data_IF_805224202819
#
_entry.id   IF_805224202819
#
_cell.length_a   1.000
_cell.length_b   1.000
_cell.length_c   1.000
_cell.angle_alpha   90.00
_cell.angle_beta   90.00
_cell.angle_gamma   90.00
#
_symmetry.space_group_name_H-M   'P 1'
#
loop_
_entity.id
_entity.type
_entity.pdbx_description
1 polymer ?
#
# COMPACT_ATOMS: atom_id res chain seq x y z
N UNK A 1 -61.70 -70.96 3.38
CA UNK A 1 -61.10 -71.88 4.58
C UNK A 1 -59.41 -72.37 3.92
N UNK A 2 -58.60 -72.38 4.48
CA UNK A 2 -57.16 -72.59 3.93
C UNK A 2 -56.70 -72.81 2.67
N UNK A 3 -55.36 -71.77 2.23
CA UNK A 3 -54.45 -72.27 2.67
C UNK A 3 -54.02 -72.88 0.97
N UNK A 4 -52.89 -72.59 0.34
CA UNK A 4 -51.75 -72.53 0.71
C UNK A 4 -51.01 -72.07 -0.92
N UNK A 5 -49.88 -71.37 -0.69
CA UNK A 5 -48.57 -71.81 -1.79
C UNK A 5 -49.37 -72.42 -3.07
N UNK A 6 -48.23 -71.90 -4.42
CA UNK A 6 -46.52 -71.00 -4.63
C UNK A 6 -46.53 -71.22 -5.98
N UNK A 7 -45.62 -70.23 -6.20
CA UNK A 7 -45.47 -69.97 -7.82
C UNK A 7 -45.55 -69.64 -9.37
N UNK A 8 -45.47 -69.20 -9.88
CA UNK A 8 -45.40 -68.78 -10.92
C UNK A 8 -44.64 -67.58 -11.21
N UNK A 9 -43.40 -67.54 -11.19
CA UNK A 9 -42.54 -66.55 -12.04
C UNK A 9 -42.97 -66.74 -13.47
N UNK A 10 -42.80 -64.71 -13.91
CA UNK A 10 -43.38 -64.62 -15.08
C UNK A 10 -43.54 -63.28 -14.74
N UNK A 11 -42.35 -62.27 -15.37
CA UNK A 11 -42.46 -61.09 -16.43
C UNK A 11 -41.33 -60.59 -16.51
N UNK A 12 -40.67 -60.73 -18.16
CA UNK A 12 -40.37 -59.78 -18.50
C UNK A 12 -40.84 -58.29 -18.70
N UNK A 13 -39.71 -57.38 -18.16
CA UNK A 13 -40.18 -56.32 -18.71
C UNK A 13 -38.78 -55.34 -19.32
N UNK A 14 -38.37 -55.17 -20.21
CA UNK A 14 -37.82 -53.91 -21.70
C UNK A 14 -37.46 -53.05 -20.69
N UNK A 15 -35.81 -52.49 -20.79
CA UNK A 15 -35.16 -51.09 -21.10
C UNK A 15 -36.15 -50.19 -20.78
N UNK A 16 -35.29 -48.65 -20.72
CA UNK A 16 -34.61 -47.98 -22.00
C UNK A 16 -33.37 -47.00 -21.13
N UNK A 17 -32.78 -46.87 -22.15
CA UNK A 17 -31.19 -45.63 -22.37
C UNK A 17 -31.33 -44.71 -21.30
N UNK A 18 -30.12 -44.55 -20.78
CA UNK A 18 -29.78 -43.39 -20.33
C UNK A 18 -28.45 -43.19 -20.17
N UNK A 19 -28.55 -42.22 -21.05
CA UNK A 19 -27.25 -41.13 -21.91
C UNK A 19 -26.19 -40.76 -20.60
N UNK A 20 -25.55 -41.02 -20.34
CA UNK A 20 -24.75 -40.75 -19.34
C UNK A 20 -22.93 -40.06 -20.00
N UNK A 21 -23.20 -39.03 -20.29
CA UNK A 21 -21.91 -38.73 -21.15
C UNK A 21 -20.50 -38.72 -19.88
N UNK A 22 -19.69 -39.60 -20.89
CA UNK A 22 -17.98 -39.67 -20.66
C UNK A 22 -17.52 -38.43 -19.97
N UNK A 23 -17.83 -38.15 -18.88
CA UNK A 23 -17.39 -36.97 -17.98
C UNK A 23 -16.03 -37.22 -18.01
N UNK A 24 -14.83 -36.78 -19.15
CA UNK A 24 -13.40 -36.63 -18.68
C UNK A 24 -12.89 -36.22 -17.63
N UNK A 25 -12.54 -36.86 -16.44
CA UNK A 25 -11.93 -35.92 -15.43
C UNK A 25 -11.02 -35.37 -15.57
N UNK A 26 -11.32 -33.83 -15.91
CA UNK A 26 -10.41 -32.96 -15.57
C UNK A 26 -9.99 -32.87 -13.95
N UNK A 27 -8.52 -32.94 -14.29
CA UNK A 27 -7.61 -33.22 -13.12
C UNK A 27 -7.82 -31.59 -12.39
N UNK A 28 -8.90 -31.71 -11.08
CA UNK A 28 -8.86 -30.74 -10.40
C UNK A 28 -7.48 -30.08 -9.67
N UNK A 29 -7.21 -29.44 -10.41
CA UNK A 29 -5.34 -28.63 -10.33
C UNK A 29 -6.08 -27.83 -8.51
N UNK A 30 -5.07 -28.84 -7.65
CA UNK A 30 -4.92 -27.74 -6.34
C UNK A 30 -4.13 -27.17 -6.04
N UNK A 31 -4.84 -25.82 -5.69
CA UNK A 31 -4.18 -24.52 -5.40
C UNK A 31 -2.95 -24.81 -4.46
N UNK A 32 -2.97 -25.60 -3.26
CA UNK A 32 -2.26 -25.48 -2.53
C UNK A 32 -1.47 -25.92 -2.83
N UNK A 33 -0.29 -25.96 -3.60
CA UNK A 33 0.58 -26.67 -3.84
C UNK A 33 1.79 -25.29 -4.28
N UNK A 34 2.90 -24.81 -3.41
CA UNK A 34 3.49 -23.70 -3.78
C UNK A 34 4.00 -24.06 -5.14
N UNK A 35 3.73 -22.99 -6.19
CA UNK A 35 4.43 -23.67 -7.53
C UNK A 35 5.68 -23.54 -7.26
N UNK A 36 6.51 -24.94 -7.85
CA UNK A 36 7.45 -25.11 -8.30
C UNK A 36 8.21 -23.74 -8.68
N UNK A 37 9.49 -23.23 -8.26
CA UNK A 37 9.97 -22.01 -9.37
C UNK A 37 10.22 -22.68 -10.35
N UNK A 38 10.06 -22.30 -11.91
CA UNK A 38 10.14 -22.40 -12.87
C UNK A 38 11.16 -21.95 -12.89
N UNK A 39 12.61 -22.75 -13.09
CA UNK A 39 13.62 -22.28 -13.26
C UNK A 39 13.87 -21.46 -15.14
N UNK A 40 13.80 -20.00 -14.82
CA UNK A 40 14.05 -19.22 -16.11
C UNK A 40 15.75 -19.00 -16.62
N UNK A 41 15.44 -19.82 -17.73
CA UNK A 41 16.32 -19.68 -18.33
C UNK A 41 16.89 -18.20 -18.91
N UNK A 42 16.25 -17.04 -18.43
CA UNK A 42 16.62 -15.53 -19.14
C UNK A 42 17.57 -15.16 -17.60
N UNK A 43 18.51 -14.43 -18.01
CA UNK A 43 19.51 -14.13 -17.37
C UNK A 43 18.52 -12.92 -15.92
N UNK A 44 18.49 -13.05 -15.09
CA UNK A 44 17.80 -12.78 -13.85
C UNK A 44 18.77 -10.97 -13.75
N UNK A 45 17.29 -10.21 -14.66
CA UNK A 45 18.03 -8.89 -14.71
C UNK A 45 17.59 -8.06 -13.57
N UNK A 46 18.88 -8.20 -12.52
CA UNK A 46 18.93 -7.90 -10.49
C UNK A 46 18.52 -6.33 -10.93
N UNK A 47 17.09 -6.28 -10.23
CA UNK A 47 16.40 -4.94 -10.40
C UNK A 47 17.52 -3.68 -8.72
N UNK A 48 17.66 -4.66 -8.27
CA UNK A 48 18.54 -4.43 -7.32
C UNK A 48 19.72 -3.80 -7.51
N UNK A 49 20.60 -4.46 -8.24
CA UNK A 49 21.61 -3.85 -8.64
C UNK A 49 21.86 -2.37 -9.79
N UNK A 50 20.59 -2.19 -10.54
CA UNK A 50 19.92 -1.20 -11.44
C UNK A 50 19.23 -0.42 -10.46
N UNK A 51 18.58 -0.95 -9.50
CA UNK A 51 17.65 0.37 -8.73
C UNK A 51 18.77 1.44 -7.91
N UNK A 52 19.87 0.46 -7.36
CA UNK A 52 21.04 1.69 -6.76
C UNK A 52 21.82 2.06 -7.66
N UNK A 53 22.24 1.38 -9.18
CA UNK A 53 22.73 2.70 -10.09
C UNK A 53 21.73 4.11 -10.61
N UNK A 54 20.48 3.83 -10.67
CA UNK A 54 19.57 4.78 -11.29
C UNK A 54 19.55 5.62 -9.92
N UNK A 55 19.74 5.29 -8.77
CA UNK A 55 19.11 6.28 -7.41
C UNK A 55 20.65 7.06 -7.26
N UNK A 56 22.09 6.80 -8.04
CA UNK A 56 23.36 7.63 -8.11
C UNK A 56 23.51 8.36 -9.17
N UNK A 57 22.55 7.58 -10.44
CA UNK A 57 22.75 8.55 -11.31
C UNK A 57 21.43 9.84 -11.33
N UNK A 58 20.46 9.55 -10.65
CA UNK A 58 19.04 10.37 -9.93
C UNK A 58 19.87 11.58 -9.38
N UNK A 59 20.48 11.72 -8.23
CA UNK A 59 21.40 12.42 -7.29
C UNK A 59 22.59 12.84 -8.27
N UNK A 60 23.37 12.42 -9.13
CA UNK A 60 24.16 13.07 -9.87
C UNK A 60 23.82 14.07 -10.99
N UNK A 61 22.45 13.46 -11.96
CA UNK A 61 21.57 14.44 -12.67
C UNK A 61 20.99 15.52 -11.94
N UNK A 62 20.42 15.74 -10.99
CA UNK A 62 19.60 16.93 -10.27
C UNK A 62 20.37 17.48 -9.57
N UNK A 63 21.97 17.31 -9.35
CA UNK A 63 22.84 17.99 -8.70
C UNK A 63 23.59 19.28 -10.06
N UNK A 64 23.48 20.39 -9.70
CA UNK A 64 24.42 21.21 -10.71
C UNK A 64 26.01 21.06 -11.08
N UNK A 65 26.39 20.12 -10.35
CA UNK A 65 28.00 19.69 -10.40
C UNK A 65 27.97 18.72 -11.76
N UNK A 66 26.77 18.32 -12.22
CA UNK A 66 26.27 17.53 -13.72
C UNK A 66 27.17 18.70 -14.75
N UNK A 67 26.63 19.87 -14.67
CA UNK A 67 26.45 20.88 -15.98
C UNK A 67 28.18 21.42 -15.91
N UNK A 68 28.45 21.78 -14.89
CA UNK A 68 29.75 22.33 -14.43
C UNK A 68 30.50 21.45 -14.93
N UNK A 69 30.76 20.50 -14.58
CA UNK A 69 31.89 18.92 -15.66
C UNK A 69 31.57 19.17 -17.01
N UNK A 70 30.44 18.87 -17.55
CA UNK A 70 30.19 18.78 -19.30
C UNK A 70 30.84 20.37 -19.89
N UNK A 71 30.74 21.17 -19.21
CA UNK A 71 31.06 22.42 -19.29
C UNK A 71 32.56 22.37 -19.73
N UNK A 72 33.35 22.28 -18.75
CA UNK A 72 34.55 22.01 -18.27
C UNK A 72 35.06 20.96 -19.45
N UNK A 73 34.85 19.82 -19.65
CA UNK A 73 35.41 18.78 -20.98
C UNK A 73 34.62 19.36 -22.37
N UNK A 74 33.38 20.13 -22.40
CA UNK A 74 33.47 20.87 -23.54
C UNK A 74 34.52 22.19 -23.88
N UNK A 75 35.16 22.75 -22.75
CA UNK A 75 36.00 23.82 -23.13
C UNK A 75 36.87 22.98 -23.14
N UNK A 76 38.03 22.33 -22.36
CA UNK A 76 39.08 22.06 -22.54
C UNK A 76 39.59 21.12 -23.71
N UNK A 77 38.11 20.28 -24.04
CA UNK A 77 38.19 19.64 -25.73
C UNK A 77 38.69 20.71 -26.53
N UNK A 78 37.89 21.90 -26.87
CA UNK A 78 38.05 23.37 -27.55
C UNK A 78 39.99 23.67 -27.66
N UNK A 79 39.97 24.17 -26.44
CA UNK A 79 41.02 24.83 -25.63
C UNK A 79 42.25 23.46 -26.45
N UNK A 80 41.92 22.42 -26.39
CA UNK A 80 42.79 21.53 -26.99
C UNK A 80 42.95 21.66 -28.63
N UNK A 81 42.61 21.47 -28.61
CA UNK A 81 41.77 21.78 -30.13
C UNK A 81 42.31 22.95 -30.80
N UNK A 82 42.54 24.04 -30.27
CA UNK A 82 42.49 25.24 -30.75
C UNK A 82 43.92 25.78 -30.44
N UNK A 83 44.92 25.33 -29.48
CA UNK A 83 46.27 25.26 -29.12
C UNK A 83 47.31 24.52 -29.22
N UNK A 84 46.39 23.23 -30.16
CA UNK A 84 47.35 22.48 -29.96
C UNK A 84 47.98 22.54 -31.77
N UNK A 85 49.41 22.52 -31.88
CA UNK A 85 50.04 22.51 -33.56
C UNK A 85 48.84 21.95 -34.64
N UNK A 86 49.37 22.29 -35.46
CA UNK A 86 48.75 21.82 -37.05
C UNK A 86 48.78 20.43 -37.09
N UNK A 87 50.02 19.72 -36.67
CA UNK A 87 50.06 18.20 -36.67
C UNK A 87 49.27 17.49 -35.73
N UNK A 88 48.71 18.19 -34.59
CA UNK A 88 47.85 17.30 -33.40
C UNK A 88 46.33 18.22 -33.11
N UNK A 89 46.24 18.66 -34.34
CA UNK A 89 44.49 18.82 -34.44
C UNK A 89 43.87 17.99 -34.80
N UNK A 90 43.56 17.09 -33.82
CA UNK A 90 42.90 15.83 -33.82
C UNK A 90 41.22 16.09 -35.00
N UNK A 91 40.65 17.76 -34.52
CA UNK A 91 39.63 18.13 -34.63
C UNK A 91 39.10 19.43 -35.23
N UNK A 92 40.11 19.79 -36.16
CA UNK A 92 39.59 21.29 -36.59
C UNK A 92 38.18 21.79 -36.88
N UNK A 93 38.30 23.66 -36.70
CA UNK A 93 36.84 24.19 -36.91
C UNK A 93 36.12 23.60 -38.29
N UNK A 94 34.55 22.82 -38.12
CA UNK A 94 33.89 23.42 -36.77
C UNK A 94 33.74 22.51 -36.23
N UNK A 95 34.68 21.19 -35.67
CA UNK A 95 34.38 20.75 -34.58
C UNK A 95 33.70 19.60 -34.72
N UNK A 96 33.79 18.54 -35.96
CA UNK A 96 33.08 17.11 -36.10
C UNK A 96 32.68 16.19 -35.40
N UNK A 97 34.33 16.16 -34.53
CA UNK A 97 34.11 14.41 -33.60
C UNK A 97 33.19 15.07 -32.42
N UNK A 98 33.64 16.66 -31.38
CA UNK A 98 32.62 16.66 -30.74
C UNK A 98 31.12 16.82 -31.16
N UNK A 99 31.12 17.30 -32.07
CA UNK A 99 29.47 17.14 -32.74
C UNK A 99 29.23 15.96 -32.62
N UNK A 100 29.28 14.95 -33.25
CA UNK A 100 28.99 13.24 -33.32
C UNK A 100 29.07 12.91 -31.97
N UNK A 101 29.95 13.19 -31.22
CA UNK A 101 29.83 12.79 -29.81
C UNK A 101 28.74 13.32 -29.04
N UNK A 102 28.68 14.59 -28.72
CA UNK A 102 27.37 15.18 -28.39
C UNK A 102 25.91 14.42 -28.76
N UNK A 103 26.03 14.16 -30.51
CA UNK A 103 24.89 13.38 -30.86
C UNK A 103 24.86 12.41 -30.86
N UNK A 104 25.16 11.87 -30.14
CA UNK A 104 25.19 10.14 -29.90
C UNK A 104 25.28 10.21 -28.30
N UNK A 105 25.71 11.14 -27.59
CA UNK A 105 25.69 10.86 -26.41
C UNK A 105 23.73 11.46 -25.80
N UNK A 106 23.02 12.79 -26.50
CA UNK A 106 21.84 12.71 -26.59
C UNK A 106 20.82 11.17 -26.97
N UNK A 107 22.09 10.71 -28.36
CA UNK A 107 21.05 9.46 -28.30
C UNK A 107 20.86 8.31 -27.60
N UNK A 108 21.77 7.92 -26.21
CA UNK A 108 22.06 6.98 -25.35
C UNK A 108 21.65 7.30 -24.11
N UNK A 109 21.34 8.69 -24.13
CA UNK A 109 20.76 9.59 -23.27
C UNK A 109 19.19 9.43 -23.29
N UNK A 110 18.09 9.02 -24.01
CA UNK A 110 17.15 9.02 -23.62
C UNK A 110 16.52 7.82 -23.97
N UNK A 111 16.69 6.68 -23.69
CA UNK A 111 16.59 5.42 -23.09
C UNK A 111 17.11 5.11 -21.93
N UNK A 112 18.10 5.61 -21.39
CA UNK A 112 18.85 5.33 -20.04
C UNK A 112 17.93 6.43 -19.32
N UNK A 113 16.99 7.54 -19.44
CA UNK A 113 16.50 8.40 -18.79
C UNK A 113 15.28 7.74 -18.55
N UNK A 114 14.68 6.82 -19.84
CA UNK A 114 13.34 6.28 -20.21
C UNK A 114 13.46 5.00 -19.25
N UNK A 115 13.77 4.62 -18.77
CA UNK A 115 14.50 3.85 -18.19
C UNK A 115 14.28 3.87 -16.17
N UNK A 116 15.10 4.72 -16.53
CA UNK A 116 15.09 5.52 -14.52
C UNK A 116 13.89 6.02 -14.57
N UNK A 117 12.85 6.60 -15.25
CA UNK A 117 11.65 6.93 -15.15
C UNK A 117 9.93 6.02 -14.74
N UNK A 118 10.88 5.11 -15.74
CA UNK A 118 9.73 3.79 -15.90
C UNK A 118 9.63 3.38 -14.20
N UNK A 119 10.61 3.28 -13.31
CA UNK A 119 11.16 2.83 -11.91
C UNK A 119 10.58 3.67 -11.05
N UNK A 120 10.75 4.91 -11.76
CA UNK A 120 10.23 5.97 -10.90
C UNK A 120 8.61 6.11 -10.64
N UNK A 121 7.99 5.85 -11.56
CA UNK A 121 6.25 5.88 -12.06
C UNK A 121 5.76 4.23 -11.08
N UNK A 122 6.76 3.74 -11.38
CA UNK A 122 6.30 2.05 -10.52
C UNK A 122 6.59 2.50 -9.18
N UNK A 123 7.16 3.14 -8.83
CA UNK A 123 7.13 3.53 -6.75
C UNK A 123 6.15 4.95 -6.95
N UNK A 124 6.06 5.52 -7.35
CA UNK A 124 5.11 6.64 -7.77
C UNK A 124 3.79 6.34 -7.18
N UNK A 125 3.33 4.91 -8.35
CA UNK A 125 2.09 4.32 -8.55
C UNK A 125 1.90 3.28 -7.12
N UNK A 126 3.00 2.82 -6.60
CA UNK A 126 2.51 1.94 -5.43
C UNK A 126 2.48 2.86 -4.06
N UNK A 127 2.77 4.18 -3.74
CA UNK A 127 2.87 5.06 -2.98
C UNK A 127 1.62 5.63 -3.09
N UNK A 128 0.87 6.25 -4.06
CA UNK A 128 -0.10 6.61 -4.31
C UNK A 128 -1.73 5.28 -3.79
N UNK A 129 -1.17 4.06 -4.43
CA UNK A 129 -2.29 2.89 -4.19
C UNK A 129 -2.06 2.60 -2.32
N UNK A 130 -1.41 3.36 -1.67
CA UNK A 130 -0.98 3.18 -0.18
C UNK A 130 -1.96 4.51 0.65
N UNK A 131 -1.31 5.66 -0.26
CA UNK A 131 -2.13 6.72 0.11
C UNK A 131 -3.54 6.53 0.36
N UNK A 132 -4.44 5.86 -0.85
CA UNK A 132 -5.89 5.82 -1.15
C UNK A 132 -5.83 5.22 -0.47
N UNK A 133 -5.55 4.01 0.30
CA UNK A 133 -6.26 3.00 1.11
C UNK A 133 -5.69 3.55 2.88
N UNK A 134 -4.63 4.52 2.80
CA UNK A 134 -4.91 5.34 4.51
C UNK A 134 -5.55 6.52 4.26
N UNK A 135 -6.12 6.84 3.37
CA UNK A 135 -6.72 8.12 3.37
C UNK A 135 -8.50 6.93 3.31
N UNK A 136 -8.52 6.21 2.88
CA UNK A 136 -9.44 5.51 3.11
C UNK A 136 -10.51 4.82 4.63
N UNK A 137 -9.33 4.82 5.37
CA UNK A 137 -8.93 4.58 6.69
C UNK A 137 -9.26 5.71 7.43
N UNK A 138 -8.35 6.23 6.94
CA UNK A 138 -8.99 7.62 7.52
C UNK A 138 -10.02 8.36 7.71
N UNK A 139 -10.62 8.32 6.96
CA UNK A 139 -12.05 8.97 6.75
C UNK A 139 -13.08 8.03 7.50
N UNK A 140 -12.72 6.56 7.56
CA UNK A 140 -13.65 5.64 8.54
C UNK A 140 -13.33 5.90 10.03
N UNK A 141 -12.00 6.37 10.72
CA UNK A 141 -11.51 6.52 11.61
C UNK A 141 -12.19 8.28 12.13
N UNK A 142 -12.39 8.58 10.97
CA UNK A 142 -13.01 9.87 11.35
C UNK A 142 -14.31 9.75 11.60
N UNK A 143 -15.08 8.97 10.72
CA UNK A 143 -16.61 8.94 11.22
C UNK A 143 -16.60 7.82 12.49
N UNK A 144 -16.21 6.98 12.57
CA UNK A 144 -15.79 6.31 13.94
C UNK A 144 -15.76 7.07 15.13
N UNK A 145 -14.73 8.16 15.18
CA UNK A 145 -14.47 9.24 16.35
C UNK A 145 -15.65 10.10 16.54
N UNK A 146 -16.16 10.41 15.46
CA UNK A 146 -17.22 11.30 15.41
C UNK A 146 -18.78 10.85 15.67
N UNK A 147 -18.93 9.52 15.59
CA UNK A 147 -20.22 8.69 15.76
C UNK A 147 -19.38 8.40 17.62
N UNK A 148 -18.65 7.92 18.24
CA UNK A 148 -18.33 7.50 19.55
C UNK A 148 -18.22 9.27 19.83
N UNK A 149 -17.98 9.94 19.42
CA UNK A 149 -18.00 11.52 20.46
C UNK A 149 -19.60 11.80 20.20
N UNK A 150 -20.06 11.68 19.67
CA UNK A 150 -22.14 11.96 19.63
C UNK A 150 -22.39 10.74 20.66
N UNK A 151 -22.07 9.83 20.74
CA UNK A 151 -22.38 9.17 21.49
C UNK A 151 -22.04 9.12 23.16
N UNK A 152 -20.85 10.22 23.43
CA UNK A 152 -20.48 10.22 24.98
C UNK A 152 -21.32 11.37 25.09
N UNK A 153 -21.16 12.52 24.09
CA UNK A 153 -21.79 13.53 23.96
C UNK A 153 -23.46 13.43 24.59
N UNK A 154 -24.08 12.16 24.26
CA UNK A 154 -25.57 11.90 24.53
C UNK A 154 -25.65 11.17 25.56
N UNK A 155 -24.31 10.48 26.49
CA UNK A 155 -24.28 9.61 27.94
C UNK A 155 -24.21 10.75 28.59
N UNK A 156 -22.89 11.88 28.11
CA UNK A 156 -22.76 12.72 28.96
C UNK A 156 -23.96 13.66 29.09
N UNK A 157 -24.87 13.54 28.56
CA UNK A 157 -25.93 14.82 28.10
C UNK A 157 -26.89 14.66 29.07
N UNK A 158 -26.96 13.55 29.37
CA UNK A 158 -28.24 12.54 30.17
C UNK A 158 -27.46 12.37 31.44
N UNK A 159 -26.61 12.26 31.86
CA UNK A 159 -25.83 11.96 33.26
C UNK A 159 -25.09 13.83 33.81
N UNK A 160 -25.26 14.49 33.18
CA UNK A 160 -24.62 15.53 33.40
C UNK A 160 -25.69 16.95 33.48
N UNK A 161 -27.18 16.77 33.12
CA UNK A 161 -28.06 17.93 33.39
C UNK A 161 -28.29 18.61 34.65
N UNK A 162 -27.77 20.10 34.25
CA UNK A 162 -28.30 20.61 35.31
C UNK A 162 -29.52 20.13 36.51
N UNK A 163 -30.44 19.40 36.45
CA UNK A 163 -31.36 19.43 37.38
C UNK A 163 -30.68 17.77 38.27
N UNK A 164 -30.22 16.99 37.63
CA UNK A 164 -29.64 16.08 38.70
C UNK A 164 -28.01 16.40 39.16
N UNK A 165 -27.56 17.73 38.73
CA UNK A 165 -26.43 18.20 39.22
C UNK A 165 -26.92 19.07 40.89
N UNK A 166 -28.14 19.49 40.35
CA UNK A 166 -29.02 20.37 41.46
C UNK A 166 -29.75 19.37 42.54
N UNK A 167 -30.15 18.42 41.97
CA UNK A 167 -30.74 17.41 43.02
C UNK A 167 -29.33 17.15 44.15
N UNK A 168 -28.45 16.38 43.70
CA UNK A 168 -27.47 16.65 44.68
C UNK A 168 -26.91 17.75 45.15
N UNK A 169 -26.70 18.36 45.17
CA UNK A 169 -26.53 19.68 45.24
C UNK A 169 -27.63 20.35 46.51
N UNK A 170 -28.80 19.94 46.31
CA UNK A 170 -29.73 20.12 47.31
C UNK A 170 -29.43 18.80 48.66
N UNK A 171 -29.18 17.39 47.89
CA UNK A 171 -29.54 16.62 48.96
C UNK A 171 -28.28 17.31 49.91
N UNK A 172 -27.26 17.25 49.75
CA UNK A 172 -25.97 17.27 50.13
C UNK A 172 -25.96 18.97 51.24
N UNK A 173 -26.65 19.58 50.44
CA UNK A 173 -26.71 21.03 51.39
C UNK A 173 -27.98 20.28 52.87
N UNK A 174 -28.92 19.34 52.16
CA UNK A 174 -29.93 19.31 53.27
C UNK A 174 -29.32 18.30 54.43
N UNK A 175 -28.31 17.24 53.94
CA UNK A 175 -27.42 16.64 54.90
C UNK A 175 -26.77 17.23 55.71
N UNK A 176 -25.98 18.53 55.45
CA UNK A 176 -25.05 19.51 56.26
C UNK A 176 -26.41 20.01 56.84
N UNK A 177 -27.41 20.40 56.50
CA UNK A 177 -28.21 20.98 57.38
C UNK A 177 -29.14 20.53 58.68
N UNK A 178 -29.35 19.26 57.99
CA UNK A 178 -29.67 18.16 59.08
C UNK A 178 -28.95 17.74 60.31
N UNK A 179 -27.81 17.58 59.82
CA UNK A 179 -26.57 17.57 60.77
C UNK A 179 -26.25 18.75 61.31
N UNK A 180 -26.36 20.06 61.17
CA UNK A 180 -26.61 21.19 62.02
C UNK A 180 -27.26 21.35 62.91
N UNK A 181 -28.42 21.00 62.50
CA UNK A 181 -30.10 21.31 62.72
C UNK A 181 -30.58 20.05 64.14
N UNK A 182 -29.33 19.26 64.23
CA UNK A 182 -29.48 17.81 64.75
C UNK A 182 -28.00 17.61 65.24
N UNK A 183 -26.82 18.80 65.81
CA UNK A 183 -25.99 18.64 66.24
C UNK A 183 -26.11 16.95 67.48
N UNK A 184 -25.22 16.34 67.58
CA UNK A 184 -25.45 14.87 67.61
C UNK A 184 -25.46 15.02 69.17
N UNK A 185 -26.78 14.31 69.87
CA UNK A 185 -26.67 14.91 70.94
C UNK A 185 -25.54 13.40 71.73
N UNK A 186 -24.45 13.95 72.21
CA UNK A 186 -23.34 13.22 72.87
C UNK A 186 -23.49 12.47 73.73
N UNK A 187 -24.11 11.42 73.86
CA UNK A 187 -23.70 10.56 74.71
C UNK A 187 -23.25 11.02 76.13
N UNK A 188 -24.52 11.52 76.55
CA UNK A 188 -24.52 11.75 78.21
C UNK A 188 -24.83 10.30 78.98
N UNK A 189 -23.38 9.28 78.86
CA UNK A 189 -23.44 8.57 79.85
C UNK A 189 -23.63 8.70 80.82
N UNK A 190 -23.61 7.66 81.66
CA UNK A 190 -22.88 7.14 82.96
C UNK A 190 -23.86 7.95 84.34
N UNK A 191 -25.24 7.61 84.86
CA UNK A 191 -24.91 7.11 86.25
C UNK A 191 -26.27 6.90 86.90
#
# INVERSE_FOLDING_TARGET
MAAEAAERSGERASKPSGTGSSALTRPRVRLDLPRAPRRSLLPEYDPEAFGRLSERVARFLGTGRFIVWMTLVIILWVLWNVFAPDDLRFDKYPFIFLTLMLSLQASYAAPLILLAQNRQDDRDRVTHEQDRKQNERSIADTEYLTREIAALRMGLGEVATRDWIRSEFQDLIKEMDERRLFPAERDEGDR
#
